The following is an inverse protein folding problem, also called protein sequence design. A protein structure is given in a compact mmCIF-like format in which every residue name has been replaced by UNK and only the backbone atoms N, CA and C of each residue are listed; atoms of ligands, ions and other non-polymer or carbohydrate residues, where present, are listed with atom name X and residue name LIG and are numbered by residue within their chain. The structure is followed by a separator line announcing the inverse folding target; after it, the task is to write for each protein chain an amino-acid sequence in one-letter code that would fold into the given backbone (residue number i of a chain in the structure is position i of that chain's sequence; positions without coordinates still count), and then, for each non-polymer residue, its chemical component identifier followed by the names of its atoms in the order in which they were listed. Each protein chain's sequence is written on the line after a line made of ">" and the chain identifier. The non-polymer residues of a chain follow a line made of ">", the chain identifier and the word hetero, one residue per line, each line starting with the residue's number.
data_IF_119867091610
#
_entry.id   IF_119867091610
#
_cell.length_a   1.000
_cell.length_b   1.000
_cell.length_c   1.000
_cell.angle_alpha   90.00
_cell.angle_beta   90.00
_cell.angle_gamma   90.00
#
_symmetry.space_group_name_H-M   'P 1'
#
loop_
_entity.id
_entity.type
_entity.pdbx_description
1 polymer ?
#
# COMPACT_ATOMS: atom_id res chain seq x y z
N UNK A 1 -9.60 -24.19 -0.02
CA UNK A 1 -9.03 -23.30 -0.17
C UNK A 1 -7.23 -22.66 -0.83
N UNK A 2 -7.21 -22.42 -1.91
CA UNK A 2 -5.87 -21.89 -2.70
C UNK A 2 -4.74 -21.40 -1.93
N UNK A 3 -5.62 -20.34 -1.00
CA UNK A 3 -4.30 -19.52 0.03
C UNK A 3 -4.57 -19.38 1.36
N UNK A 4 -3.83 -19.51 1.94
CA UNK A 4 -2.83 -19.72 3.40
C UNK A 4 -2.01 -19.35 3.36
N UNK A 5 -1.88 -18.25 4.90
CA UNK A 5 -0.64 -17.61 5.18
C UNK A 5 -0.74 -17.26 6.72
N UNK A 6 0.22 -17.48 7.34
CA UNK A 6 0.16 -16.61 8.56
C UNK A 6 1.29 -15.47 8.98
N UNK A 7 1.10 -14.40 9.13
CA UNK A 7 2.12 -13.03 9.46
C UNK A 7 2.59 -13.04 11.10
N UNK A 8 3.70 -12.97 11.45
CA UNK A 8 3.74 -13.16 13.08
C UNK A 8 4.81 -11.75 12.93
N UNK A 9 4.23 -10.83 14.01
CA UNK A 9 4.54 -9.15 14.32
C UNK A 9 5.39 -9.65 15.47
N UNK A 10 6.65 -8.62 15.76
CA UNK A 10 7.39 -8.86 16.97
C UNK A 10 7.11 -7.70 18.00
N UNK A 11 7.50 -7.78 19.27
CA UNK A 11 7.02 -6.90 20.54
C UNK A 11 7.32 -5.00 19.80
N UNK A 12 8.10 -5.07 18.86
CA UNK A 12 7.99 -3.70 17.97
C UNK A 12 7.01 -3.47 17.41
N UNK A 13 6.00 -4.06 16.71
CA UNK A 13 4.32 -3.92 16.22
C UNK A 13 5.08 -4.37 14.96
N UNK A 14 6.16 -4.90 14.15
CA UNK A 14 6.89 -5.10 12.65
C UNK A 14 6.55 -6.59 12.67
N UNK A 15 6.71 -6.99 10.97
CA UNK A 15 7.04 -8.64 11.20
C UNK A 15 8.04 -8.93 11.32
N UNK A 16 8.26 -10.25 11.78
CA UNK A 16 9.24 -10.92 12.21
C UNK A 16 10.23 -10.74 11.25
N UNK A 17 10.97 -10.58 11.38
CA UNK A 17 12.67 -10.99 10.63
C UNK A 17 13.60 -11.73 11.29
N UNK A 18 14.70 -12.24 10.65
CA UNK A 18 15.68 -12.91 11.51
C UNK A 18 16.16 -12.02 12.55
N UNK A 19 16.46 -12.89 13.80
CA UNK A 19 16.36 -14.71 14.01
C UNK A 19 15.17 -14.96 14.38
N UNK A 20 14.31 -14.25 14.85
CA UNK A 20 13.16 -14.56 15.19
C UNK A 20 12.38 -15.69 14.08
N UNK A 21 12.27 -14.74 12.81
CA UNK A 21 11.41 -15.78 12.39
C UNK A 21 11.82 -17.17 11.71
N UNK A 22 12.78 -17.08 11.37
CA UNK A 22 14.17 -18.49 11.77
C UNK A 22 13.61 -19.36 12.99
N UNK A 23 13.96 -19.17 13.98
CA UNK A 23 13.81 -19.82 15.09
C UNK A 23 12.45 -20.48 14.99
N UNK A 24 10.95 -19.57 15.10
CA UNK A 24 10.33 -20.28 15.22
C UNK A 24 9.57 -21.15 14.19
N UNK A 25 10.23 -21.30 12.89
CA UNK A 25 9.70 -22.10 12.04
C UNK A 25 10.83 -23.17 11.98
N UNK A 26 11.89 -23.24 12.92
CA UNK A 26 12.29 -24.39 13.63
C UNK A 26 12.05 -25.21 14.51
N UNK A 27 10.86 -24.31 15.19
CA UNK A 27 10.41 -24.77 16.65
C UNK A 27 8.87 -25.95 15.59
N UNK A 28 8.55 -25.06 14.59
CA UNK A 28 7.27 -25.63 14.03
C UNK A 28 7.75 -27.00 13.21
N UNK A 29 9.09 -27.38 12.72
CA UNK A 29 9.43 -28.35 12.18
C UNK A 29 10.04 -29.37 13.08
N UNK A 30 9.59 -29.05 14.11
CA UNK A 30 10.07 -30.01 14.95
C UNK A 30 8.80 -31.10 15.00
N UNK A 31 7.35 -30.44 15.06
CA UNK A 31 6.14 -31.06 15.12
C UNK A 31 6.51 -32.08 13.64
N UNK A 32 6.09 -33.52 14.11
CA UNK A 32 6.35 -34.36 13.20
C UNK A 32 4.49 -35.11 13.26
N UNK A 33 3.56 -34.90 14.09
CA UNK A 33 2.53 -35.39 13.95
C UNK A 33 1.00 -34.39 14.01
N UNK A 34 -0.08 -34.67 13.87
CA UNK A 34 -0.39 -33.59 14.39
C UNK A 34 -1.16 -33.88 15.77
N UNK A 35 -1.20 -34.48 16.35
CA UNK A 35 -1.70 -35.14 17.97
C UNK A 35 -0.42 -34.39 18.87
N UNK A 36 0.71 -34.01 18.48
CA UNK A 36 1.44 -33.14 18.92
C UNK A 36 1.09 -31.30 19.39
N UNK A 37 0.42 -30.99 18.36
CA UNK A 37 -0.68 -29.97 18.24
C UNK A 37 -1.71 -29.56 18.98
N UNK A 38 -1.87 -28.55 20.05
CA UNK A 38 -2.53 -28.20 21.03
C UNK A 38 -3.90 -27.69 20.42
N UNK A 39 -5.06 -28.25 20.13
CA UNK A 39 -6.42 -27.77 19.20
C UNK A 39 -7.37 -27.00 20.69
N UNK A 40 -7.07 -27.67 21.66
CA UNK A 40 -8.21 -27.06 22.50
C UNK A 40 -7.67 -25.66 22.98
N UNK A 41 -8.43 -24.71 22.24
CA UNK A 41 -8.47 -23.17 22.87
C UNK A 41 -8.71 -23.28 24.57
N UNK A 42 -8.58 -21.92 25.28
CA UNK A 42 -9.21 -21.46 26.12
C UNK A 42 -9.58 -20.00 26.05
N UNK A 43 -11.02 -19.89 26.03
CA UNK A 43 -11.55 -18.93 25.60
C UNK A 43 -11.11 -17.60 26.51
N UNK A 44 -11.29 -17.74 27.63
CA UNK A 44 -10.95 -16.99 28.58
C UNK A 44 -9.30 -15.63 28.47
N UNK A 45 -8.70 -16.27 26.92
CA UNK A 45 -7.48 -15.39 26.76
C UNK A 45 -7.78 -14.86 25.73
N UNK A 46 -9.29 -14.84 24.94
CA UNK A 46 -9.20 -14.25 24.25
C UNK A 46 -10.16 -12.65 24.48
N UNK A 47 -9.69 -11.40 24.16
CA UNK A 47 -10.09 -10.05 24.74
C UNK A 47 -10.26 -9.81 23.47
N UNK A 48 -11.39 -8.98 23.52
CA UNK A 48 -12.37 -8.14 21.83
C UNK A 48 -11.48 -6.75 22.42
N UNK A 49 -10.80 -6.16 21.46
CA UNK A 49 -10.53 -5.22 22.42
C UNK A 49 -11.36 -3.91 21.82
N UNK A 50 -12.34 -4.11 20.77
CA UNK A 50 -13.53 -2.91 20.14
C UNK A 50 -13.35 -1.38 19.32
N UNK A 51 -14.22 -1.05 19.77
CA UNK A 51 -14.26 0.79 19.57
C UNK A 51 -13.27 0.87 20.25
N UNK A 52 -12.79 0.96 21.48
CA UNK A 52 -11.28 2.03 22.04
C UNK A 52 -10.46 1.78 21.78
N UNK A 53 -9.73 1.11 20.94
CA UNK A 53 -8.79 0.66 19.79
C UNK A 53 -9.15 1.19 18.58
N UNK A 54 -10.00 1.04 18.11
CA UNK A 54 -10.38 1.69 16.23
C UNK A 54 -10.82 3.48 16.44
N UNK A 55 -11.34 3.70 18.42
CA UNK A 55 -10.96 5.37 18.26
C UNK A 55 -10.05 5.93 18.17
N UNK A 56 -8.60 5.14 19.35
CA UNK A 56 -7.45 5.55 19.18
C UNK A 56 -6.72 5.30 17.89
N UNK A 57 -6.87 4.53 16.97
CA UNK A 57 -6.47 4.52 16.00
C UNK A 57 -6.29 5.42 14.60
N UNK A 58 -8.16 5.70 14.98
CA UNK A 58 -8.45 6.99 14.17
C UNK A 58 -8.09 8.61 14.08
N UNK A 59 -8.15 8.48 16.05
CA UNK A 59 -7.13 9.46 16.54
C UNK A 59 -6.12 9.76 15.46
N UNK A 60 -5.06 8.65 15.85
CA UNK A 60 -3.54 8.54 15.17
C UNK A 60 -3.49 9.30 14.20
N UNK A 61 -4.47 8.67 13.07
CA UNK A 61 -4.57 8.76 11.94
C UNK A 61 -4.50 9.89 11.54
N UNK A 62 -5.57 11.05 12.68
CA UNK A 62 -5.89 12.90 12.23
C UNK A 62 -4.23 13.31 12.55
N UNK A 63 -3.31 12.79 13.05
CA UNK A 63 -1.99 13.49 13.06
C UNK A 63 -1.06 13.82 11.78
N UNK A 64 -1.18 12.92 10.86
CA UNK A 64 -0.77 12.85 9.84
C UNK A 64 -1.49 13.51 8.31
N UNK A 65 -2.41 14.27 8.53
CA UNK A 65 -3.07 14.92 7.71
C UNK A 65 -1.99 16.28 7.84
N UNK A 66 -1.83 16.74 6.60
CA UNK A 66 -0.51 17.57 5.72
C UNK A 66 -1.65 18.71 4.94
N UNK A 67 -3.01 18.88 4.63
CA UNK A 67 -3.80 19.61 3.88
C UNK A 67 -5.07 19.48 4.20
N UNK A 68 -5.31 19.75 5.99
CA UNK A 68 -7.24 19.99 6.18
C UNK A 68 -7.83 20.93 5.70
N UNK A 69 -7.00 22.22 5.33
CA UNK A 69 -7.66 23.38 4.34
C UNK A 69 -8.35 23.00 3.35
N UNK A 70 -7.72 21.94 2.59
CA UNK A 70 -7.45 21.58 1.00
C UNK A 70 -8.63 20.44 1.01
N UNK A 71 -8.75 20.03 2.49
CA UNK A 71 -10.12 18.60 2.41
C UNK A 71 -11.39 20.10 2.74
N UNK A 72 -11.11 20.37 3.84
CA UNK A 72 -12.56 21.75 4.26
C UNK A 72 -13.17 22.47 2.99
N UNK A 73 -12.46 22.82 1.46
CA UNK A 73 -12.78 23.11 0.65
C UNK A 73 -13.58 22.46 -0.02
N UNK A 74 -12.87 21.04 -0.24
CA UNK A 74 -13.23 19.80 -1.01
C UNK A 74 -13.80 18.67 -0.30
N UNK A 75 -14.60 19.32 0.69
CA UNK A 75 -15.50 18.01 1.49
C UNK A 75 -16.55 17.49 0.48
N UNK A 76 -16.99 18.19 0.12
CA UNK A 76 -17.96 17.07 -0.42
C UNK A 76 -17.82 16.01 -2.27
N UNK A 77 -16.12 16.55 -2.28
CA UNK A 77 -16.06 15.28 -3.35
C UNK A 77 -16.73 14.00 -3.39
N UNK A 78 -16.94 13.66 -4.30
CA UNK A 78 -17.50 12.03 -4.20
C UNK A 78 -16.53 11.57 -4.44
N UNK A 79 -16.55 10.24 -3.56
CA UNK A 79 -15.83 9.21 -3.18
C UNK A 79 -16.01 7.92 -3.24
N UNK A 80 -15.99 7.17 -4.09
CA UNK A 80 -16.56 6.01 -4.15
C UNK A 80 -15.43 4.79 -3.38
N UNK A 81 -15.82 4.11 -3.06
CA UNK A 81 -15.00 2.92 -1.45
C UNK A 81 -15.60 1.72 -1.83
N UNK A 82 -14.63 0.95 -1.84
CA UNK A 82 -14.69 -0.36 -2.16
C UNK A 82 -13.54 -1.11 -1.41
N UNK A 83 -14.61 -2.00 -0.15
CA UNK A 83 -13.33 -3.23 0.82
C UNK A 83 -13.25 -4.27 -0.07
N UNK A 84 -13.46 -4.65 -1.27
CA UNK A 84 -13.80 -5.93 -1.98
C UNK A 84 -13.85 -7.14 -0.93
N UNK A 85 -14.92 -7.15 -0.12
CA UNK A 85 -15.23 -8.40 1.05
C UNK A 85 -14.02 -8.17 2.06
N UNK A 86 -13.43 -7.19 2.42
CA UNK A 86 -12.40 -6.90 3.55
C UNK A 86 -12.61 -6.21 4.34
N UNK A 87 -11.76 -6.57 5.41
CA UNK A 87 -12.15 -5.58 6.58
C UNK A 87 -11.38 -3.99 6.64
N UNK A 88 -11.72 -3.35 5.76
CA UNK A 88 -11.39 -2.33 5.51
C UNK A 88 -12.61 -1.36 5.24
N UNK A 89 -14.33 -2.13 5.41
CA UNK A 89 -15.27 -1.64 5.06
C UNK A 89 -15.56 -0.91 6.38
N UNK A 90 -15.49 -1.03 7.67
CA UNK A 90 -15.74 -0.16 8.97
C UNK A 90 -14.79 0.98 9.66
N UNK A 91 -13.47 0.80 9.11
CA UNK A 91 -12.27 2.21 9.26
C UNK A 91 -12.28 3.17 8.04
N UNK A 92 -11.86 2.61 7.10
CA UNK A 92 -11.75 3.64 5.89
C UNK A 92 -12.88 4.42 5.95
N UNK A 93 -14.03 4.22 5.42
CA UNK A 93 -15.04 5.22 5.63
C UNK A 93 -15.50 6.10 6.75
N UNK A 94 -15.33 5.71 7.97
CA UNK A 94 -14.93 5.97 9.95
C UNK A 94 -13.62 6.96 9.26
N UNK A 95 -12.44 6.72 8.62
CA UNK A 95 -11.37 7.80 8.55
C UNK A 95 -11.93 8.71 8.07
N UNK A 96 -12.37 8.20 6.35
CA UNK A 96 -12.67 9.35 5.68
C UNK A 96 -13.49 10.92 6.42
N UNK A 97 -14.44 10.20 6.98
CA UNK A 97 -15.50 10.99 7.76
C UNK A 97 -14.58 11.87 8.78
N UNK A 98 -14.55 11.85 9.91
CA UNK A 98 -13.09 12.04 10.62
C UNK A 98 -12.45 13.33 9.66
N UNK A 99 -11.54 12.71 8.45
CA UNK A 99 -10.51 13.62 8.28
C UNK A 99 -11.90 14.60 7.01
N UNK A 100 -13.26 14.74 7.14
CA UNK A 100 -13.71 15.66 7.11
C UNK A 100 -15.05 15.35 5.26
N UNK A 101 -14.42 14.83 4.87
CA UNK A 101 -15.06 13.80 3.94
C UNK A 101 -16.82 13.99 3.72
N UNK A 102 -17.30 14.12 3.17
CA UNK A 102 -19.10 14.12 3.17
C UNK A 102 -19.76 13.17 2.75
N UNK A 103 -19.19 13.09 1.20
CA UNK A 103 -19.69 12.40 0.25
C UNK A 103 -19.13 11.25 -0.32
N UNK A 104 -18.97 9.98 0.80
CA UNK A 104 -18.57 8.97 0.57
C UNK A 104 -19.63 7.88 -0.05
N UNK A 105 -19.27 7.07 -1.27
CA UNK A 105 -20.58 6.46 -1.85
C UNK A 105 -19.61 4.75 -1.76
N UNK A 106 -20.66 4.00 -1.15
CA UNK A 106 -20.18 2.19 -1.05
C UNK A 106 -20.52 1.77 -2.16
N UNK A 107 -19.91 0.49 -2.35
CA UNK A 107 -20.55 -0.77 -3.51
C UNK A 107 -21.25 -1.84 -2.27
N UNK A 108 -22.26 -1.58 -2.24
CA UNK A 108 -23.00 -2.26 -1.15
C UNK A 108 -22.91 -4.34 -1.38
N UNK A 109 -22.24 -4.72 -2.31
CA UNK A 109 -22.38 -5.74 -2.91
C UNK A 109 -21.09 -6.41 -2.46
N UNK A 110 -20.18 -5.25 -2.26
CA UNK A 110 -18.74 -5.56 -1.69
C UNK A 110 -18.39 -5.28 -0.51
N UNK A 111 -19.18 -4.29 0.49
CA UNK A 111 -19.31 -4.16 1.46
C UNK A 111 -19.65 -5.56 2.42
N UNK A 112 -20.41 -6.36 1.73
CA UNK A 112 -20.33 -7.92 2.87
C UNK A 112 -18.98 -8.31 2.82
N UNK A 113 -18.50 -8.82 4.18
CA UNK A 113 -17.49 -9.48 4.04
C UNK A 113 -17.25 -10.83 3.93
N UNK A 114 -16.57 -11.26 3.31
CA UNK A 114 -16.95 -13.10 2.92
C UNK A 114 -15.36 -13.11 2.42
N UNK A 115 -14.71 -13.95 3.02
CA UNK A 115 -13.46 -14.88 2.72
C UNK A 115 -14.03 -16.04 1.64
N UNK A 116 -15.57 -16.04 0.94
CA UNK A 116 -15.81 -16.64 -0.25
C UNK A 116 -15.55 -15.57 -1.80
N UNK A 117 -15.94 -14.17 -0.87
CA UNK A 117 -15.52 -13.25 -2.47
C UNK A 117 -16.40 -13.38 -3.55
N UNK A 118 -17.59 -13.33 -3.38
CA UNK A 118 -18.38 -13.71 -4.11
C UNK A 118 -18.78 -12.81 -5.37
N UNK A 119 -18.06 -11.41 -5.38
CA UNK A 119 -18.45 -10.78 -6.76
C UNK A 119 -16.92 -10.71 -7.55
N UNK A 120 -15.71 -11.18 -7.10
CA UNK A 120 -14.81 -11.19 -7.69
C UNK A 120 -13.62 -12.55 -7.54
N UNK A 121 -13.15 -12.67 -8.78
CA UNK A 121 -12.13 -14.37 -8.85
C UNK A 121 -11.20 -14.31 -8.03
N UNK A 122 -9.85 -12.90 -7.79
CA UNK A 122 -9.44 -12.08 -6.87
C UNK A 122 -9.48 -11.55 -6.64
N UNK A 123 -9.26 -11.07 -4.80
CA UNK A 123 -10.07 -9.74 -4.56
C UNK A 123 -8.81 -8.78 -4.28
N UNK A 124 -7.99 -8.76 -5.26
CA UNK A 124 -6.57 -8.25 -5.44
C UNK A 124 -6.80 -7.13 -6.62
N UNK A 125 -6.90 -5.62 -5.30
CA UNK A 125 -7.18 -4.26 -6.10
C UNK A 125 -6.26 -3.77 -7.56
N UNK A 126 -5.10 -4.86 -7.81
CA UNK A 126 -4.68 -4.35 -9.12
C UNK A 126 -5.07 -5.07 -10.12
N UNK A 127 -6.25 -5.96 -9.83
CA UNK A 127 -7.16 -6.43 -10.78
C UNK A 127 -7.62 -5.45 -11.48
N UNK A 128 -7.90 -4.66 -12.72
CA UNK A 128 -9.16 -4.50 -13.38
C UNK A 128 -10.84 -4.55 -13.04
N UNK A 129 -10.76 -6.09 -13.15
CA UNK A 129 -12.03 -6.87 -12.67
C UNK A 129 -12.52 -6.53 -10.96
N UNK A 130 -11.64 -6.22 -9.97
CA UNK A 130 -11.76 -6.40 -8.70
C UNK A 130 -12.39 -4.66 -8.56
N UNK A 131 -12.21 -3.93 -9.30
CA UNK A 131 -12.48 -2.74 -9.19
C UNK A 131 -13.28 -2.28 -10.12
N UNK A 132 -13.91 -3.31 -10.82
CA UNK A 132 -15.33 -2.92 -11.86
C UNK A 132 -16.61 -2.18 -11.44
N UNK A 133 -17.07 -2.84 -10.61
CA UNK A 133 -18.13 -2.35 -9.83
C UNK A 133 -18.23 -0.86 -9.16
N UNK A 134 -17.07 -0.98 -8.59
CA UNK A 134 -16.84 0.54 -8.16
C UNK A 134 -16.70 1.43 -9.35
N UNK A 135 -15.98 1.55 -10.65
CA UNK A 135 -15.72 1.98 -11.23
C UNK A 135 -17.20 2.53 -12.01
N UNK A 136 -17.91 1.23 -12.01
CA UNK A 136 -19.16 1.48 -12.18
C UNK A 136 -20.03 2.27 -11.45
N UNK A 137 -20.33 2.21 -10.18
CA UNK A 137 -20.75 2.68 -9.58
C UNK A 137 -20.27 4.26 -9.36
N UNK A 138 -18.57 4.58 -9.72
CA UNK A 138 -18.34 6.07 -10.36
C UNK A 138 -18.89 6.84 -11.15
N UNK A 139 -19.57 5.82 -11.87
CA UNK A 139 -20.08 6.62 -13.56
C UNK A 139 -21.30 7.07 -12.97
N UNK A 140 -22.06 6.16 -12.55
CA UNK A 140 -23.54 6.19 -12.15
C UNK A 140 -23.60 7.55 -11.30
N UNK A 141 -22.57 7.70 -10.65
CA UNK A 141 -22.67 8.94 -9.41
C UNK A 141 -21.80 10.08 -9.48
N UNK A 142 -21.85 9.88 -10.97
CA UNK A 142 -20.62 11.17 -11.04
C UNK A 142 -19.04 11.28 -10.43
N UNK A 143 -18.64 10.35 -9.50
CA UNK A 143 -17.60 10.11 -8.79
C UNK A 143 -16.73 10.86 -9.46
N UNK A 144 -15.46 11.44 -8.83
CA UNK A 144 -14.25 12.16 -9.42
C UNK A 144 -13.16 11.22 -8.47
N UNK A 145 -13.47 10.03 -8.04
CA UNK A 145 -12.26 9.13 -7.07
C UNK A 145 -13.17 7.56 -6.81
N UNK A 146 -12.23 6.86 -7.44
CA UNK A 146 -12.60 5.48 -6.63
C UNK A 146 -11.23 5.02 -6.07
N UNK A 147 -11.51 4.57 -5.06
CA UNK A 147 -10.02 3.59 -4.08
C UNK A 147 -10.57 2.45 -3.71
N UNK A 148 -10.21 1.31 -3.51
CA UNK A 148 -10.26 0.41 -3.04
C UNK A 148 -9.17 -0.40 -1.54
N UNK A 149 -9.53 -1.60 -1.07
CA UNK A 149 -8.39 -1.70 -0.45
C UNK A 149 -8.68 -3.60 -0.53
N UNK A 150 -7.40 -4.32 -0.56
CA UNK A 150 -7.91 -5.57 -0.39
C UNK A 150 -7.90 -6.61 1.03
N UNK A 151 -8.35 -7.32 1.33
CA UNK A 151 -9.19 -8.07 2.32
C UNK A 151 -8.81 -7.62 3.59
N UNK A 152 -7.46 -7.71 3.65
CA UNK A 152 -6.86 -7.42 5.09
C UNK A 152 -6.51 -5.88 5.44
N UNK A 153 -7.05 -5.43 4.40
CA UNK A 153 -6.33 -3.60 4.49
C UNK A 153 -4.94 -3.01 4.43
N UNK A 154 -4.79 -4.08 3.82
CA UNK A 154 -2.96 -2.86 3.80
C UNK A 154 -2.47 -2.78 2.71
N UNK A 155 -3.19 -2.99 1.24
CA UNK A 155 -3.46 -2.12 -0.22
C UNK A 155 -4.43 -1.48 -0.32
N UNK A 156 -4.03 -0.36 -1.29
CA UNK A 156 -4.91 0.71 -1.74
C UNK A 156 -4.80 0.59 -2.99
N UNK A 157 -5.84 -0.11 -3.87
CA UNK A 157 -6.05 0.54 -5.66
C UNK A 157 -6.52 1.52 -5.86
N UNK A 158 -6.74 2.30 -7.10
CA UNK A 158 -7.62 3.47 -7.44
C UNK A 158 -7.61 3.47 -8.43
N UNK A 159 -8.52 3.79 -9.02
CA UNK A 159 -9.18 4.93 -10.29
C UNK A 159 -9.20 6.18 -10.29
N UNK A 160 -9.08 7.06 -11.08
CA UNK A 160 -9.26 8.48 -11.54
C UNK A 160 -9.88 8.37 -13.38
N UNK A 161 -10.82 9.79 -13.26
CA UNK A 161 -10.39 10.17 -14.70
C UNK A 161 -9.54 10.64 -15.14
N UNK A 162 -8.88 9.97 -17.02
CA UNK A 162 -8.12 10.65 -17.69
C UNK A 162 -8.38 12.22 -18.12
N UNK A 163 -7.79 12.44 -19.04
CA UNK A 163 -7.95 13.90 -19.67
C UNK A 163 -9.07 13.62 -20.42
N UNK A 164 -9.46 12.66 -21.24
CA UNK A 164 -10.70 12.47 -21.95
C UNK A 164 -12.22 11.79 -20.99
N UNK A 165 -12.01 12.07 -20.18
CA UNK A 165 -12.53 11.74 -19.21
C UNK A 165 -12.99 10.01 -18.80
N UNK A 166 -12.01 8.92 -19.33
CA UNK A 166 -12.50 7.77 -19.51
C UNK A 166 -11.67 7.28 -18.11
N UNK A 167 -12.14 6.93 -17.05
CA UNK A 167 -11.39 5.73 -15.81
C UNK A 167 -10.69 5.07 -16.03
N UNK A 168 -8.95 5.52 -15.67
CA UNK A 168 -7.89 4.70 -15.18
C UNK A 168 -7.93 4.03 -14.03
N UNK A 169 -7.08 3.07 -14.47
CA UNK A 169 -6.67 2.73 -12.68
C UNK A 169 -5.23 2.85 -13.01
N UNK A 170 -4.81 3.38 -11.86
CA UNK A 170 -3.23 3.83 -11.39
C UNK A 170 -2.74 2.36 -10.72
N UNK A 171 -1.53 1.84 -11.16
CA UNK A 171 -0.66 1.05 -10.39
C UNK A 171 -0.21 1.57 -9.74
N UNK A 172 0.55 1.03 -9.07
CA UNK A 172 1.15 0.59 -7.26
C UNK A 172 2.73 1.31 -7.29
N UNK A 173 3.01 1.55 -8.27
CA UNK A 173 4.09 2.47 -9.17
C UNK A 173 3.60 4.00 -8.84
N UNK A 174 2.82 4.20 -9.70
CA UNK A 174 1.95 5.61 -9.70
C UNK A 174 1.56 6.05 -8.85
N UNK A 175 0.85 5.38 -7.32
CA UNK A 175 -0.14 5.64 -6.12
C UNK A 175 1.42 5.94 -5.15
N UNK A 176 2.78 5.41 -5.29
CA UNK A 176 3.61 5.28 -4.62
C UNK A 176 4.09 6.23 -5.06
N UNK A 177 4.56 7.24 -6.25
CA UNK A 177 4.75 8.32 -6.51
C UNK A 177 4.20 9.15 -6.26
N UNK A 178 2.61 9.95 -6.15
CA UNK A 178 2.33 10.89 -5.37
C UNK A 178 1.93 10.62 -3.93
N UNK A 179 2.17 9.31 -3.80
CA UNK A 179 2.33 9.24 -2.21
C UNK A 179 3.39 10.47 -1.50
N UNK A 180 4.72 9.94 -2.48
CA UNK A 180 5.98 10.25 -2.34
C UNK A 180 6.14 12.13 -2.47
N UNK A 181 5.72 12.60 -3.83
CA UNK A 181 5.77 14.21 -4.20
C UNK A 181 4.46 14.78 -3.00
N UNK A 182 3.56 14.06 -2.82
CA UNK A 182 2.90 15.12 -1.86
C UNK A 182 3.34 14.70 -0.66
N UNK A 183 3.96 13.42 -0.10
CA UNK A 183 4.28 13.81 1.53
C UNK A 183 5.83 15.10 1.75
N UNK A 184 6.72 14.74 0.70
CA UNK A 184 7.33 15.40 0.38
C UNK A 184 7.58 17.00 0.40
N UNK A 185 6.72 17.22 -0.37
CA UNK A 185 6.34 18.53 -1.56
C UNK A 185 5.59 19.37 0.57
N UNK A 186 4.69 18.65 1.23
CA UNK A 186 4.05 19.53 2.02
C UNK A 186 4.96 19.30 3.65
N UNK A 187 5.19 18.44 3.39
CA UNK A 187 6.69 18.67 4.67
C UNK A 187 7.45 19.72 4.76
N UNK A 188 7.76 20.19 3.12
CA UNK A 188 8.74 20.93 2.74
C UNK A 188 8.27 22.26 3.30
N UNK A 189 6.94 22.48 2.55
CA UNK A 189 6.07 23.74 2.64
C UNK A 189 6.10 23.96 4.46
N UNK A 190 5.77 23.11 5.04
CA UNK A 190 5.49 22.74 6.63
C UNK A 190 6.46 23.39 7.24
N UNK A 191 7.27 23.22 6.74
CA UNK A 191 9.01 23.95 7.30
C UNK A 191 9.32 22.51 8.06
N UNK A 192 8.84 21.29 8.05
CA UNK A 192 9.17 19.92 8.94
C UNK A 192 10.46 19.54 8.12
N UNK A 193 10.87 19.64 7.17
CA UNK A 193 12.16 18.83 6.69
C UNK A 193 13.94 19.81 7.41
N UNK A 194 14.42 19.48 7.87
CA UNK A 194 15.76 19.57 8.31
C UNK A 194 16.73 18.62 8.41
N UNK A 195 17.10 17.68 7.06
CA UNK A 195 17.88 17.57 7.11
C UNK A 195 18.30 15.82 7.70
N UNK A 196 16.86 15.09 8.55
CA UNK A 196 17.13 14.09 9.25
C UNK A 196 15.77 13.38 8.40
N UNK A 197 14.98 13.68 7.36
CA UNK A 197 13.59 12.79 7.05
C UNK A 197 14.44 11.77 5.73
N UNK A 198 13.62 10.82 5.49
CA UNK A 198 13.79 9.51 4.71
C UNK A 198 12.57 9.41 4.64
N UNK A 199 12.76 8.36 3.75
CA UNK A 199 11.76 7.75 2.84
C UNK A 199 12.38 5.58 2.27
N UNK A 200 11.68 4.85 1.99
CA UNK A 200 12.10 3.72 2.58
C UNK A 200 11.12 3.05 1.04
N UNK A 201 11.76 2.44 -0.36
CA UNK A 201 10.93 2.06 -0.88
C UNK A 201 11.68 0.75 -1.47
N UNK A 202 11.13 -0.39 -1.86
CA UNK A 202 11.57 -1.90 -2.53
C UNK A 202 12.06 -1.41 -3.77
N UNK A 203 13.34 -2.27 -3.98
CA UNK A 203 14.40 -2.31 -5.49
C UNK A 203 13.71 -2.40 -6.23
N UNK A 204 12.17 -2.56 -6.56
CA UNK A 204 11.29 -3.00 -7.83
C UNK A 204 10.30 -1.68 -7.97
N UNK A 205 10.41 -0.81 -6.98
CA UNK A 205 9.17 0.26 -7.03
C UNK A 205 10.10 1.27 -7.51
N UNK A 206 9.35 1.97 -8.62
CA UNK A 206 9.56 3.28 -9.70
C UNK A 206 10.68 3.99 -9.10
N UNK A 207 12.15 4.36 -9.95
CA UNK A 207 13.09 5.35 -9.90
C UNK A 207 13.43 6.48 -9.53
N UNK A 208 11.88 7.49 -9.81
CA UNK A 208 11.63 8.41 -10.16
C UNK A 208 11.22 8.77 -8.99
N UNK A 209 11.36 8.28 -7.93
CA UNK A 209 10.65 8.38 -6.41
C UNK A 209 12.03 8.43 -5.98
N UNK A 210 13.16 7.73 -6.09
CA UNK A 210 14.42 8.21 -5.63
C UNK A 210 14.53 9.93 -6.23
N UNK A 211 14.26 9.87 -7.16
CA UNK A 211 14.61 11.58 -8.00
C UNK A 211 13.83 12.64 -7.08
N UNK A 212 13.03 12.00 -6.91
CA UNK A 212 11.98 12.75 -5.66
C UNK A 212 12.74 13.27 -4.80
N UNK A 213 13.25 12.22 -4.04
CA UNK A 213 13.89 12.36 -2.55
C UNK A 213 15.35 13.34 -2.78
N UNK A 214 16.11 12.96 -3.84
CA UNK A 214 16.76 13.18 -4.14
C UNK A 214 16.91 15.01 -4.35
N UNK A 215 16.02 15.50 -5.58
CA UNK A 215 15.95 16.88 -5.39
C UNK A 215 15.57 17.55 -4.49
N UNK A 216 15.21 17.23 -3.57
CA UNK A 216 14.44 17.62 -2.16
C UNK A 216 15.35 17.52 -1.05
N UNK A 217 16.10 16.88 -0.68
CA UNK A 217 17.07 16.61 0.18
C UNK A 217 16.88 15.92 0.81
N UNK A 218 15.86 14.58 0.59
CA UNK A 218 15.49 13.89 1.58
C UNK A 218 16.02 12.51 0.94
N UNK A 219 16.75 11.56 2.05
CA UNK A 219 17.73 10.74 2.09
C UNK A 219 16.47 9.76 1.46
N UNK A 220 17.39 8.61 0.80
CA UNK A 220 16.01 7.31 0.13
C UNK A 220 17.01 6.01 0.68
N UNK A 221 16.13 5.10 1.25
CA UNK A 221 16.79 3.52 1.19
C UNK A 221 15.88 2.59 0.24
N UNK A 222 16.74 2.17 -0.50
CA UNK A 222 16.10 0.74 -1.24
C UNK A 222 16.31 -0.92 -0.42
N UNK A 223 14.92 -1.38 -0.50
CA UNK A 223 15.46 -2.46 0.43
C UNK A 223 14.68 -3.76 -0.50
N UNK A 224 14.60 -4.88 -0.09
CA UNK A 224 13.87 -6.05 -1.20
C UNK A 224 12.53 -5.85 -0.67
N UNK A 225 11.87 -6.47 -1.68
CA UNK A 225 10.52 -6.62 -1.85
C UNK A 225 10.10 -7.36 -0.01
N UNK A 226 8.69 -6.50 0.61
CA UNK A 226 8.43 -7.08 1.84
C UNK A 226 8.75 -6.51 2.29
N UNK A 227 7.24 -5.51 3.34
CA UNK A 227 7.28 -4.33 3.90
C UNK A 227 7.74 -4.44 4.94
N UNK A 228 8.49 -6.12 5.71
CA UNK A 228 9.33 -6.31 6.62
C UNK A 228 10.78 -5.70 6.52
N UNK A 229 11.00 -5.62 5.79
CA UNK A 229 12.57 -4.84 5.33
C UNK A 229 12.65 -3.12 5.71
N UNK A 230 10.84 -2.58 5.22
CA UNK A 230 10.88 -0.93 5.07
C UNK A 230 10.57 -0.85 7.13
N UNK A 231 10.10 -1.53 7.40
CA UNK A 231 9.75 -1.81 9.02
C UNK A 231 11.26 -2.06 9.48
N UNK A 232 12.41 -2.57 9.33
CA UNK A 232 13.22 -2.73 9.45
C UNK A 232 14.52 -1.94 9.42
N UNK A 233 14.14 -1.16 8.57
CA UNK A 233 14.57 0.40 8.21
C UNK A 233 14.41 1.54 8.86
N UNK A 234 12.98 1.33 9.46
CA UNK A 234 12.43 2.40 10.29
C UNK A 234 12.89 2.06 12.19
N UNK A 235 13.20 1.09 11.61
CA UNK A 235 13.30 0.69 13.44
C UNK A 235 15.08 0.84 13.78
N UNK A 236 16.03 0.58 12.73
CA UNK A 236 17.01 1.22 12.54
C UNK A 236 17.54 2.40 12.88
N UNK A 237 16.69 3.18 12.27
CA UNK A 237 16.60 4.75 12.34
C UNK A 237 15.84 5.79 13.42
N UNK A 238 14.84 4.53 14.32
CA UNK A 238 13.86 4.98 15.44
C UNK A 238 14.91 5.94 16.37
N UNK A 239 14.17 7.19 16.66
CA UNK A 239 14.93 8.13 17.66
C UNK A 239 15.91 8.76 16.64
N UNK A 240 16.69 8.66 15.94
CA UNK A 240 17.64 8.96 14.91
C UNK A 240 17.47 10.23 13.68
N UNK A 241 16.04 9.53 12.99
CA UNK A 241 15.63 9.95 11.85
C UNK A 241 14.37 9.93 11.39
N UNK A 242 13.47 10.95 10.97
CA UNK A 242 12.04 10.69 10.83
C UNK A 242 11.79 10.17 9.51
N UNK A 243 10.74 9.19 9.37
CA UNK A 243 10.19 8.19 8.43
C UNK A 243 8.85 9.23 7.56
N UNK A 244 8.99 9.75 7.06
CA UNK A 244 7.91 10.35 5.98
C UNK A 244 7.52 9.46 5.19
N UNK A 245 7.54 8.49 4.53
CA UNK A 245 6.82 7.56 4.10
C UNK A 245 7.65 6.45 3.06
N UNK A 246 6.67 5.28 2.91
CA UNK A 246 7.15 4.68 1.87
C UNK A 246 6.82 3.30 1.46
N UNK A 247 6.63 2.94 0.70
CA UNK A 247 5.81 1.39 0.10
C UNK A 247 6.51 0.57 -0.67
N UNK A 248 5.69 -0.18 -1.27
CA UNK A 248 5.97 -1.57 -2.33
C UNK A 248 4.98 -0.87 -3.69
N UNK A 249 5.30 -1.60 -4.98
CA UNK A 249 4.89 -0.89 -6.45
C UNK A 249 3.29 -2.47 -6.37
N UNK A 250 3.65 -3.42 -5.36
CA UNK A 250 2.61 -3.78 -5.37
C UNK A 250 1.10 -3.30 -4.37
N UNK A 251 1.17 -1.90 -3.80
CA UNK A 251 -0.18 -1.25 -3.48
C UNK A 251 0.07 -0.80 -2.28
N UNK A 252 1.19 -1.21 -1.34
CA UNK A 252 0.86 -1.17 -0.18
C UNK A 252 1.70 0.30 0.01
N UNK A 253 1.77 1.21 0.81
CA UNK A 253 1.81 2.09 1.19
C UNK A 253 1.96 2.00 2.96
N UNK A 254 2.68 2.94 3.75
CA UNK A 254 2.42 3.46 4.69
C UNK A 254 3.36 5.18 5.22
N UNK A 255 2.32 5.74 5.21
CA UNK A 255 2.23 7.56 5.69
C UNK A 255 3.28 7.32 7.15
N UNK A 256 4.06 8.10 7.69
CA UNK A 256 4.72 8.52 8.62
C UNK A 256 4.72 6.84 9.81
N UNK A 257 5.79 6.99 10.88
CA UNK A 257 5.91 5.85 11.13
C UNK A 257 4.83 5.08 12.81
N UNK A 258 3.38 5.25 12.68
CA UNK A 258 2.69 5.05 13.80
C UNK A 258 2.17 3.48 13.99
N UNK A 259 2.68 2.93 12.66
CA UNK A 259 2.44 1.63 12.41
C UNK A 259 3.72 1.05 12.01
N UNK A 260 3.50 -0.10 11.99
CA UNK A 260 4.96 -0.64 11.45
C UNK A 260 4.76 -1.86 10.18
N UNK A 261 3.77 -1.89 9.45
CA UNK A 261 3.45 -2.58 8.67
C UNK A 261 2.65 -1.33 7.67
N UNK A 262 2.04 -1.92 6.24
CA UNK A 262 1.51 -1.49 5.30
C UNK A 262 0.15 -0.94 5.68
N UNK A 263 -0.81 -0.18 5.54
CA UNK A 263 -2.02 0.34 5.99
C UNK A 263 -2.86 1.74 4.97
N UNK A 264 -3.66 0.63 4.77
CA UNK A 264 -4.87 0.89 3.41
C UNK A 264 -5.53 2.22 4.33
N UNK A 265 -5.74 1.88 5.59
CA UNK A 265 -7.02 3.01 6.29
C UNK A 265 -6.10 3.94 6.02
N UNK A 266 -4.93 4.21 6.16
CA UNK A 266 -4.22 6.11 6.20
C UNK A 266 -3.73 5.92 4.67
N UNK A 267 -3.47 4.82 3.99
CA UNK A 267 -3.27 4.99 2.67
C UNK A 267 -4.66 5.60 1.61
N UNK A 268 -5.90 5.16 2.19
CA UNK A 268 -7.01 5.71 1.71
C UNK A 268 -6.75 7.40 2.05
N UNK A 269 -7.39 7.37 2.99
CA UNK A 269 -7.49 8.89 3.49
C UNK A 269 -6.57 10.05 3.31
N UNK A 270 -4.71 9.39 3.12
CA UNK A 270 -3.80 10.16 2.72
C UNK A 270 -4.06 10.38 0.57
N UNK A 271 -4.73 9.38 0.21
CA UNK A 271 -5.09 9.69 -1.02
C UNK A 271 -6.17 10.14 -1.75
N UNK A 272 -7.27 10.38 -0.82
CA UNK A 272 -8.73 11.32 -0.69
C UNK A 272 -7.84 13.09 -0.64
N UNK A 273 -6.28 12.74 0.81
CA UNK A 273 -6.62 14.11 0.93
C UNK A 273 -5.41 14.59 -0.55
N UNK A 274 -4.64 13.87 -0.51
CA UNK A 274 -3.90 14.53 -2.04
C UNK A 274 -4.79 15.01 -2.98
N UNK A 275 -6.01 13.85 -3.62
CA UNK A 275 -6.99 14.64 -4.31
C UNK A 275 -7.54 16.12 -4.24
N UNK A 276 -7.94 15.88 -2.71
CA UNK A 276 -8.39 17.58 -2.77
C UNK A 276 -7.02 18.55 -2.85
N UNK A 277 -5.83 18.24 -2.13
CA UNK A 277 -4.64 19.39 -2.78
C UNK A 277 -4.69 19.86 -4.02
N UNK A 278 -4.81 18.67 -4.89
CA UNK A 278 -4.48 18.78 -6.40
C UNK A 278 -5.74 19.37 -6.63
N UNK A 279 -7.47 19.48 -6.37
CA UNK A 279 -8.07 20.04 -6.58
C UNK A 279 -8.02 21.70 -6.57
N UNK A 280 -7.78 21.80 -5.40
CA UNK A 280 -6.99 23.28 -5.12
C UNK A 280 -6.29 24.00 -5.83
N UNK A 281 -4.81 23.37 -6.73
CA UNK A 281 -4.12 23.65 -7.32
C UNK A 281 -5.19 23.99 -8.90
N UNK A 282 -6.54 23.61 -9.16
CA UNK A 282 -6.79 23.27 -10.46
C UNK A 282 -6.49 22.45 -11.51
N UNK A 283 -6.23 20.74 -10.18
CA UNK A 283 -5.64 19.93 -11.38
C UNK A 283 -6.74 18.42 -10.58
N UNK A 284 -6.35 17.50 -11.88
CA UNK A 284 -7.37 16.50 -11.52
C UNK A 284 -5.84 15.49 -10.70
N UNK A 285 -5.98 13.91 -10.14
CA UNK A 285 -5.18 13.48 -9.53
C UNK A 285 -3.94 12.56 -11.07
N UNK A 286 -5.08 12.90 -11.89
CA UNK A 286 -4.26 11.95 -13.28
C UNK A 286 -3.00 13.63 -13.86
N UNK A 287 -3.95 14.75 -13.62
CA UNK A 287 -3.08 15.77 -13.94
C UNK A 287 -1.76 16.07 -12.88
N UNK A 288 -2.26 15.66 -11.83
CA UNK A 288 -0.92 15.77 -10.86
C UNK A 288 0.23 14.73 -11.44
N UNK A 289 -0.33 13.49 -11.75
CA UNK A 289 0.49 12.18 -12.04
C UNK A 289 1.87 13.01 -13.43
N UNK A 290 1.28 13.64 -14.10
CA UNK A 290 1.23 13.87 -15.75
C UNK A 290 2.27 14.91 -14.56
N UNK A 291 1.96 15.76 -14.13
CA UNK A 291 2.84 17.00 -13.62
C UNK A 291 4.29 16.18 -13.00
N UNK A 292 3.99 15.84 -12.07
CA UNK A 292 5.12 14.87 -11.69
C UNK A 292 6.55 14.49 -12.77
N UNK A 293 5.30 13.78 -13.67
CA UNK A 293 6.62 12.80 -14.93
C UNK A 293 7.21 14.11 -15.52
N UNK A 294 6.31 15.41 -16.43
CA UNK A 294 7.24 16.31 -16.40
C UNK A 294 8.29 16.73 -15.94
N UNK A 295 8.08 16.99 -13.89
CA UNK A 295 9.09 17.74 -13.30
C UNK A 295 10.31 16.41 -12.70
N UNK A 296 9.70 15.50 -12.84
CA UNK A 296 11.11 14.18 -12.14
C UNK A 296 11.35 13.75 -13.17
N UNK A 297 10.83 12.98 -14.43
CA UNK A 297 11.16 12.38 -15.90
C UNK A 297 9.80 11.10 -15.74
N UNK A 298 9.66 10.99 -16.85
CA UNK A 298 8.75 9.92 -16.97
C UNK A 298 8.92 8.34 -16.75
N UNK A 299 8.67 7.86 -15.64
CA UNK A 299 8.46 6.15 -16.21
C UNK A 299 6.76 5.61 -16.67
N UNK A 300 7.46 4.42 -16.80
CA UNK A 300 6.55 3.31 -16.87
C UNK A 300 6.41 1.92 -16.70
N UNK A 301 6.14 1.56 -15.92
CA UNK A 301 6.45 -0.10 -15.09
C UNK A 301 5.26 -0.80 -15.49
N UNK A 302 5.42 -1.94 -15.94
CA UNK A 302 4.80 -2.82 -16.12
C UNK A 302 5.06 -4.72 -15.26
N UNK A 303 3.38 -5.01 -14.77
CA UNK A 303 3.90 -6.16 -14.06
C UNK A 303 4.10 -7.18 -14.89
N UNK A 304 4.85 -8.80 -14.88
CA UNK A 304 4.12 -9.56 -15.58
C UNK A 304 3.96 -10.78 -14.63
N UNK A 305 2.92 -11.08 -14.25
CA UNK A 305 2.69 -12.49 -13.23
C UNK A 305 3.01 -13.50 -13.84
N UNK A 306 3.65 -14.79 -13.47
CA UNK A 306 3.14 -16.11 -13.75
C UNK A 306 3.54 -16.88 -12.62
N UNK A 307 2.07 -17.56 -13.34
CA UNK A 307 1.62 -18.43 -11.60
C UNK A 307 2.05 -19.81 -12.35
N UNK A 308 2.83 -20.55 -11.60
CA UNK A 308 2.87 -21.88 -11.59
C UNK A 308 1.77 -22.28 -10.35
N UNK A 309 1.25 -23.43 -10.72
CA UNK A 309 0.47 -24.28 -9.64
C UNK A 309 0.88 -25.23 -9.15
N UNK A 310 0.69 -25.84 -7.72
CA UNK A 310 1.29 -27.11 -6.77
C UNK A 310 2.79 -26.63 -6.54
N UNK A 311 3.62 -27.92 -5.49
CA UNK A 311 4.86 -27.97 -5.86
C UNK A 311 5.84 -28.19 -7.02
N UNK A 312 5.31 -29.00 -7.96
CA UNK A 312 6.05 -28.84 -8.91
C UNK A 312 6.06 -27.17 -9.46
N UNK A 313 5.38 -26.47 -9.47
CA UNK A 313 5.31 -25.20 -9.96
C UNK A 313 6.21 -24.23 -9.15
N UNK A 314 6.12 -24.52 -7.77
CA UNK A 314 7.14 -24.21 -6.67
C UNK A 314 8.57 -24.24 -7.03
N UNK A 315 8.62 -25.51 -7.77
CA UNK A 315 10.48 -25.65 -7.52
C UNK A 315 10.91 -25.27 -9.00
N UNK A 316 9.70 -25.55 -10.43
CA UNK A 316 10.01 -24.21 -11.17
C UNK A 316 10.26 -22.91 -11.44
N UNK A 317 9.67 -22.42 -10.10
CA UNK A 317 9.85 -21.29 -9.99
C UNK A 317 11.46 -20.65 -9.40
N UNK A 318 11.76 -21.79 -8.30
CA UNK A 318 12.93 -21.31 -7.76
C UNK A 318 14.00 -22.08 -8.79
N UNK A 319 13.78 -23.02 -9.34
CA UNK A 319 14.43 -23.27 -10.99
C UNK A 319 15.28 -22.09 -11.24
N UNK A 320 13.74 -21.44 -12.21
CA UNK A 320 14.03 -19.92 -13.07
C UNK A 320 14.86 -18.98 -11.97
N UNK A 321 14.63 -18.77 -10.76
CA UNK A 321 15.40 -17.93 -10.03
C UNK A 321 17.06 -17.97 -10.11
N UNK A 322 17.04 -19.54 -9.91
CA UNK A 322 18.98 -19.84 -9.72
C UNK A 322 19.31 -19.46 -11.13
N UNK A 323 18.67 -20.27 -12.10
CA UNK A 323 19.23 -19.69 -13.47
C UNK A 323 19.56 -18.11 -14.11
N UNK A 324 18.74 -17.04 -13.37
CA UNK A 324 19.02 -15.88 -13.51
C UNK A 324 20.06 -15.22 -12.54
N UNK A 325 20.34 -16.04 -11.20
CA UNK A 325 21.67 -15.85 -10.60
C UNK A 325 22.93 -16.39 -10.94
N UNK A 326 22.84 -17.64 -11.68
CA UNK A 326 23.75 -18.07 -12.55
C UNK A 326 24.28 -17.35 -13.68
N UNK A 327 23.60 -17.24 -14.54
CA UNK A 327 23.32 -16.78 -16.07
C UNK A 327 22.63 -15.82 -15.84
N UNK A 328 22.89 -14.10 -15.42
CA UNK A 328 22.32 -12.85 -15.27
C UNK A 328 22.34 -12.08 -17.27
N UNK A 329 20.92 -11.57 -17.31
CA UNK A 329 21.02 -10.98 -18.37
C UNK A 329 21.90 -10.05 -18.51
N UNK A 330 22.78 -9.92 -19.97
CA UNK A 330 23.28 -8.55 -20.05
C UNK A 330 22.88 -8.22 -20.82
N UNK A 331 21.68 -8.26 -21.95
CA UNK A 331 20.87 -7.17 -22.39
C UNK A 331 19.53 -7.71 -22.35
N UNK A 332 18.51 -6.41 -22.30
CA UNK A 332 17.47 -6.52 -22.07
C UNK A 332 16.58 -6.01 -23.36
N UNK A 333 15.86 -6.64 -24.29
CA UNK A 333 15.20 -5.51 -25.76
C UNK A 333 15.77 -4.75 -26.21
N UNK A 334 17.09 -4.74 -25.90
CA UNK A 334 17.87 -4.46 -27.21
C UNK A 334 19.09 -3.08 -26.18
N UNK A 335 18.79 -3.22 -24.76
CA UNK A 335 19.67 -2.02 -24.01
C UNK A 335 20.30 -3.30 -23.09
N UNK A 336 21.58 -2.47 -22.84
CA UNK A 336 22.56 -3.65 -22.08
C UNK A 336 22.15 -3.31 -20.23
N UNK A 337 22.42 -4.22 -20.11
CA UNK A 337 22.28 -4.12 -18.41
C UNK A 337 23.52 -3.95 -17.78
N UNK A 338 23.38 -3.01 -17.08
CA UNK A 338 24.50 -2.59 -16.47
C UNK A 338 24.52 -2.53 -14.78
N UNK A 339 23.67 -2.92 -14.05
CA UNK A 339 23.68 -3.50 -12.93
C UNK A 339 23.16 -4.64 -12.48
N UNK A 340 23.04 -5.50 -11.51
CA UNK A 340 22.20 -6.98 -11.72
C UNK A 340 22.35 -6.88 -9.52
N UNK A 341 20.85 -7.01 -9.47
CA UNK A 341 21.01 -7.25 -8.01
C UNK A 341 20.29 -8.16 -7.22
N UNK A 342 20.74 -9.08 -6.59
CA UNK A 342 20.25 -10.67 -6.04
C UNK A 342 19.81 -10.45 -4.26
#
# INVERSE_FOLDING_TARGET
>A
KEYNGYKAYWDDGAQMIAPHDKNTIAEVNKIRNASEIKFKGNKELIEIIGQAIDDEYIKELTTISLSPEAISRHKDMKIVYTPIHGTGVKLVPAALKVYGFTNIIHVPEQDVVSGDFPTVISPNPEEPAALAMAVEKAKETDAELVMASDPDADRVGAAVKNNEGEWVLLNGNQTALMFVYYLITRWKELGKINGKEYIVKTIVTTETIKTIAERNGVEMYDVYTGFKWIANVMRENEGKKNYIGGGEESYGFLCEDFVRDKDAVSACVILAEIAAWAKDQGLSLYQLLQKIYVEYGFSKEKGISVVKKGKSGAEEIEAMMKKFRENPLTEIAGSKVTYFYD
#
